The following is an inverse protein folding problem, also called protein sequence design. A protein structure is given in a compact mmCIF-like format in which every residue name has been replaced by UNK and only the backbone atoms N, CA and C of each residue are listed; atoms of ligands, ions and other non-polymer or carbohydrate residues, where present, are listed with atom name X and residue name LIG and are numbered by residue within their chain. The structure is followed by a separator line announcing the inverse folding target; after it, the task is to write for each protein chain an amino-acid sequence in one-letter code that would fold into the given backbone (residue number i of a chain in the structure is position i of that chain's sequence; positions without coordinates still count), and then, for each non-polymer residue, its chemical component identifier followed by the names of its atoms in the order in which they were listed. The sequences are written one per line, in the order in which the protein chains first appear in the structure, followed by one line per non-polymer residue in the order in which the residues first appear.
data_IF_029501944929
#
_entry.id   IF_029501944929
#
_cell.length_a   1.000
_cell.length_b   1.000
_cell.length_c   1.000
_cell.angle_alpha   90.00
_cell.angle_beta   90.00
_cell.angle_gamma   90.00
#
_symmetry.space_group_name_H-M   'P 1'
#
loop_
_entity.id
_entity.type
_entity.pdbx_description
1 polymer ?
#
# COMPACT_ATOMS: atom_id res chain seq x y z
N UNK A 1 17.86 12.35 -14.28
CA UNK A 1 18.89 11.47 -14.15
C UNK A 1 19.36 11.47 -12.69
N UNK A 2 19.24 10.46 -12.25
CA UNK A 2 20.13 9.98 -10.83
C UNK A 2 21.54 9.77 -10.82
N UNK A 3 21.86 10.41 -10.22
CA UNK A 3 23.64 10.12 -9.51
C UNK A 3 24.03 8.85 -8.24
N UNK A 4 24.56 8.35 -8.43
CA UNK A 4 25.37 7.05 -7.34
C UNK A 4 26.97 7.28 -7.44
N UNK A 5 27.31 7.30 -5.75
CA UNK A 5 28.71 6.10 -6.14
C UNK A 5 28.68 4.84 -5.36
N UNK A 6 28.84 3.98 -5.65
CA UNK A 6 28.93 2.46 -4.68
C UNK A 6 29.87 2.79 -3.96
N UNK A 7 30.09 1.85 -3.11
CA UNK A 7 31.14 2.16 -1.76
C UNK A 7 32.19 0.63 -2.83
N UNK A 8 33.40 0.65 -1.98
CA UNK A 8 34.21 -0.62 -2.45
C UNK A 8 33.32 -1.89 -1.93
N UNK A 9 32.69 -1.91 -1.08
CA UNK A 9 31.80 -2.97 -0.89
C UNK A 9 30.73 -3.42 -1.44
N UNK A 10 30.41 -2.67 -1.97
CA UNK A 10 28.95 -2.63 -2.52
C UNK A 10 28.70 -3.54 -4.09
N UNK A 11 27.89 -3.93 -4.47
CA UNK A 11 27.34 -5.14 -5.72
C UNK A 11 26.94 -4.02 -6.37
N UNK A 12 27.24 -3.37 -7.45
CA UNK A 12 25.84 -2.50 -7.79
C UNK A 12 25.42 -3.18 -9.11
N UNK A 13 24.24 -2.79 -9.43
CA UNK A 13 23.39 -3.73 -10.37
C UNK A 13 23.88 -2.98 -11.91
N UNK A 14 24.36 -1.86 -12.36
CA UNK A 14 24.48 -0.72 -12.59
C UNK A 14 25.88 -0.12 -12.38
N UNK A 15 27.17 0.20 -13.14
CA UNK A 15 27.90 1.22 -13.05
C UNK A 15 29.32 0.45 -12.33
N UNK A 16 30.40 1.07 -11.80
CA UNK A 16 31.32 0.74 -11.49
C UNK A 16 31.58 1.15 -9.73
N UNK A 17 31.95 0.35 -9.01
CA UNK A 17 32.58 0.44 -7.50
C UNK A 17 33.29 1.82 -7.71
N UNK A 18 33.03 2.35 -6.15
CA UNK A 18 34.02 3.85 -6.16
C UNK A 18 34.27 4.52 -7.27
N UNK A 19 33.03 4.60 -8.15
CA UNK A 19 32.98 5.92 -8.96
C UNK A 19 31.64 6.38 -9.07
N UNK A 20 31.82 7.23 -9.22
CA UNK A 20 30.48 8.62 -9.71
C UNK A 20 29.68 8.37 -10.92
N UNK A 21 28.49 7.83 -10.91
CA UNK A 21 27.97 6.79 -11.97
C UNK A 21 26.48 8.16 -11.80
N UNK A 22 25.97 8.17 -13.37
CA UNK A 22 25.24 8.88 -13.58
C UNK A 22 24.18 8.13 -14.52
N UNK A 23 22.65 7.69 -14.44
CA UNK A 23 22.14 6.68 -15.15
C UNK A 23 20.61 7.51 -15.24
N UNK A 24 19.77 7.36 -16.34
CA UNK A 24 19.07 7.66 -16.75
C UNK A 24 17.46 6.88 -15.72
N UNK A 25 16.87 7.74 -14.84
CA UNK A 25 15.89 7.18 -14.36
C UNK A 25 14.23 7.55 -13.72
N UNK A 26 13.68 6.76 -13.73
CA UNK A 26 12.44 7.03 -13.43
C UNK A 26 11.71 7.17 -12.33
N UNK A 27 11.49 8.70 -11.91
CA UNK A 27 11.18 8.64 -10.49
C UNK A 27 9.11 8.29 -10.53
N UNK A 28 8.83 6.98 -9.78
CA UNK A 28 7.64 6.26 -9.23
C UNK A 28 6.93 7.12 -8.02
N UNK A 29 5.32 7.79 -8.26
CA UNK A 29 5.18 8.38 -7.12
C UNK A 29 3.35 7.41 -6.87
N UNK A 30 3.50 7.11 -6.07
CA UNK A 30 1.94 6.41 -5.21
C UNK A 30 1.65 6.78 -3.69
N UNK A 31 -0.02 6.86 -3.92
CA UNK A 31 -0.38 6.90 -2.59
C UNK A 31 -0.84 5.58 -2.37
N UNK A 32 -0.41 5.54 -0.86
CA UNK A 32 -0.69 4.26 -0.38
C UNK A 32 -1.84 4.42 1.35
N UNK A 33 -2.34 3.54 2.14
CA UNK A 33 -3.14 3.69 2.59
C UNK A 33 -2.19 3.31 4.00
N UNK A 34 -1.78 4.11 5.18
CA UNK A 34 -1.04 3.73 6.13
C UNK A 34 -1.18 2.90 6.75
N UNK A 35 -1.93 1.77 6.54
CA UNK A 35 -1.88 0.22 7.66
C UNK A 35 -0.74 -0.49 6.13
N UNK A 36 -1.67 0.06 4.80
CA UNK A 36 -0.41 -0.85 4.02
C UNK A 36 0.81 -0.93 3.42
N UNK A 37 1.77 0.87 4.27
CA UNK A 37 2.45 1.03 4.28
C UNK A 37 4.10 0.04 4.22
N UNK A 38 4.01 -0.58 5.52
CA UNK A 38 4.80 -1.84 5.52
C UNK A 38 5.49 -2.71 4.45
N UNK A 39 3.53 -3.55 3.99
CA UNK A 39 3.89 -4.32 2.93
C UNK A 39 4.24 -3.59 1.51
N UNK A 40 3.83 -2.50 1.52
CA UNK A 40 4.36 -1.78 0.22
C UNK A 40 5.97 -1.86 0.11
N UNK A 41 6.27 -1.01 0.98
CA UNK A 41 7.64 -0.83 1.15
C UNK A 41 8.97 -2.40 1.16
N UNK A 42 8.11 -3.15 1.80
CA UNK A 42 8.80 -4.54 1.40
C UNK A 42 8.90 -5.20 -0.06
N UNK A 43 7.43 -5.58 -0.68
CA UNK A 43 7.37 -5.47 -1.85
C UNK A 43 8.19 -5.03 -2.77
N UNK A 44 8.55 -3.28 -2.68
CA UNK A 44 9.15 -2.19 -3.38
C UNK A 44 10.50 -2.80 -3.16
N UNK A 45 11.32 -3.01 -2.16
CA UNK A 45 12.37 -3.62 -1.88
C UNK A 45 12.32 -5.25 -2.92
N UNK A 46 11.96 -5.82 -2.54
CA UNK A 46 11.80 -7.03 -3.00
C UNK A 46 11.93 -7.19 -4.67
N UNK A 47 11.14 -6.46 -5.47
CA UNK A 47 11.25 -6.23 -6.73
C UNK A 47 12.16 -5.25 -7.11
N UNK A 48 12.74 -3.90 -6.45
CA UNK A 48 13.91 -3.18 -6.84
C UNK A 48 14.85 -3.74 -7.54
N UNK A 49 15.57 -3.85 -8.51
CA UNK A 49 16.87 -4.37 -9.19
C UNK A 49 18.27 -4.09 -8.27
N UNK A 50 18.20 -2.61 -7.46
CA UNK A 50 19.10 -2.44 -6.85
C UNK A 50 19.44 -2.82 -4.93
N UNK A 51 20.34 -3.26 -4.53
CA UNK A 51 21.04 -4.12 -3.07
C UNK A 51 20.02 -2.99 -2.09
N UNK A 52 20.65 -1.26 -2.73
CA UNK A 52 20.00 -0.01 -1.69
C UNK A 52 19.11 0.80 -2.50
N UNK A 53 17.55 0.92 -2.22
CA UNK A 53 16.66 1.34 -3.10
C UNK A 53 16.59 2.64 -1.98
N UNK A 54 16.63 3.54 -2.94
CA UNK A 54 16.42 5.38 -2.84
C UNK A 54 14.54 5.52 -2.81
N UNK A 55 13.93 5.75 -1.63
CA UNK A 55 12.65 6.11 -2.16
C UNK A 55 12.49 6.95 -0.44
N UNK A 56 10.91 8.12 -0.97
CA UNK A 56 11.12 8.79 0.15
C UNK A 56 9.17 8.96 0.86
N UNK A 57 9.17 9.16 1.86
CA UNK A 57 7.97 9.14 2.43
C UNK A 57 7.07 10.37 2.76
N UNK A 58 6.04 10.64 2.10
CA UNK A 58 5.08 11.91 2.35
C UNK A 58 3.90 11.59 2.69
N UNK A 59 4.04 12.59 4.03
CA UNK A 59 2.68 12.12 4.72
C UNK A 59 1.99 12.80 4.36
N UNK A 60 0.59 12.71 3.68
CA UNK A 60 -0.80 13.48 2.98
C UNK A 60 -1.85 13.54 3.87
N UNK A 61 -2.12 14.32 4.16
CA UNK A 61 -3.60 14.72 5.25
C UNK A 61 -4.51 14.73 4.50
N UNK A 62 -4.62 13.68 3.33
CA UNK A 62 -6.00 13.64 2.57
C UNK A 62 -7.56 12.83 3.33
N UNK A 63 -8.36 12.97 3.19
CA UNK A 63 -9.48 12.65 3.61
C UNK A 63 -9.56 11.25 2.62
N UNK A 64 -9.63 10.09 3.49
CA UNK A 64 -9.75 8.85 2.99
C UNK A 64 -11.27 8.70 3.16
N UNK A 65 -12.30 8.02 1.92
CA UNK A 65 -13.64 7.60 2.23
C UNK A 65 -13.58 6.44 2.54
N UNK A 66 -12.72 5.46 1.72
CA UNK A 66 -12.75 3.78 1.54
C UNK A 66 -12.37 3.07 3.35
N UNK A 67 -12.29 3.85 4.78
CA UNK A 67 -12.53 3.12 5.57
C UNK A 67 -13.51 3.82 6.92
N UNK A 68 -14.14 3.17 7.50
CA UNK A 68 -14.63 4.29 8.46
C UNK A 68 -15.53 3.15 9.41
N UNK A 69 -15.72 3.39 10.56
CA UNK A 69 -17.15 2.11 11.40
C UNK A 69 -18.48 1.52 11.11
N UNK A 70 -18.69 0.93 10.62
CA UNK A 70 -20.23 0.67 10.28
C UNK A 70 -20.08 0.63 8.73
N UNK A 71 -21.30 0.65 8.33
CA UNK A 71 -22.36 0.37 7.20
C UNK A 71 -23.03 0.64 7.06
N UNK A 72 -23.48 1.69 6.14
CA UNK A 72 -25.28 1.71 5.63
C UNK A 72 -25.23 1.17 4.26
N UNK A 73 -26.43 0.64 3.82
CA UNK A 73 -26.94 0.09 2.89
C UNK A 73 -28.11 -0.34 2.62
N UNK A 74 -28.99 -0.16 1.31
CA UNK A 74 -29.83 -0.75 1.39
C UNK A 74 -30.33 -2.15 1.20
N UNK A 75 -31.49 -2.85 1.39
CA UNK A 75 -31.99 -4.38 1.11
C UNK A 75 -32.25 -4.43 -0.30
N UNK A 76 -31.79 -5.20 -1.07
CA UNK A 76 -32.36 -5.41 -1.99
C UNK A 76 -33.86 -5.66 -2.65
N UNK A 77 -34.26 -6.51 -1.69
CA UNK A 77 -35.89 -6.34 -1.20
C UNK A 77 -36.04 -5.87 0.10
N UNK A 78 -37.45 -5.38 0.11
CA UNK A 78 -38.02 -4.21 1.26
C UNK A 78 -38.28 -5.85 2.34
N UNK A 79 -38.16 -5.53 3.21
CA UNK A 79 -38.70 -6.60 4.16
C UNK A 79 -39.17 -6.00 5.67
N UNK A 80 -40.36 -6.20 6.85
CA UNK A 80 -40.65 -6.04 7.45
C UNK A 80 -39.57 -6.16 8.90
N UNK A 81 -40.08 -5.79 10.12
CA UNK A 81 -39.20 -5.73 11.32
C UNK A 81 -38.94 -7.18 11.27
N UNK A 82 -39.81 -8.06 11.60
CA UNK A 82 -39.66 -9.64 12.17
C UNK A 82 -39.03 -10.70 10.66
N UNK A 83 -39.40 -10.36 9.69
CA UNK A 83 -38.25 -10.62 9.02
C UNK A 83 -36.66 -10.24 8.76
N UNK A 84 -36.23 -9.48 9.15
CA UNK A 84 -35.18 -8.56 9.00
C UNK A 84 -34.48 -9.29 10.05
N UNK A 85 -34.87 -9.11 11.55
CA UNK A 85 -34.79 -9.47 12.76
C UNK A 85 -34.71 -11.30 12.19
N UNK A 86 -35.27 -12.21 12.01
CA UNK A 86 -34.73 -13.31 11.52
C UNK A 86 -33.58 -13.72 10.54
N UNK A 87 -33.70 -12.70 9.42
CA UNK A 87 -32.59 -12.38 8.48
C UNK A 87 -31.23 -12.48 9.25
N UNK A 88 -31.51 -11.06 10.23
CA UNK A 88 -29.76 -10.98 10.49
C UNK A 88 -29.28 -12.22 11.78
N UNK A 89 -30.09 -12.54 12.85
CA UNK A 89 -29.90 -13.61 13.41
C UNK A 89 -29.26 -14.90 12.55
N UNK A 90 -29.94 -15.42 11.51
CA UNK A 90 -29.14 -16.81 10.56
C UNK A 90 -28.30 -16.23 10.10
N UNK A 91 -28.29 -14.56 9.22
CA UNK A 91 -26.42 -14.49 8.46
C UNK A 91 -25.23 -14.74 9.43
N UNK A 92 -25.74 -13.63 10.81
CA UNK A 92 -24.50 -13.29 11.65
C UNK A 92 -24.49 -14.89 12.49
N UNK A 93 -25.50 -15.94 12.53
CA UNK A 93 -25.35 -17.02 13.66
C UNK A 93 -25.46 -16.75 14.87
N UNK A 94 -26.53 -15.30 15.10
CA UNK A 94 -26.60 -15.16 16.22
C UNK A 94 -27.82 -16.04 17.21
N UNK A 95 -28.43 -16.33 18.29
CA UNK A 95 -28.83 -17.04 19.16
C UNK A 95 -30.16 -15.77 19.22
N UNK A 96 -31.00 -15.54 18.74
CA UNK A 96 -32.35 -14.71 19.07
C UNK A 96 -32.51 -15.64 20.54
#
# INVERSE_FOLDING_TARGET
TGSFKGAEQSSPAIGTKGKLESVDEIRLEVIVDNWKLPEVIVAMKSAHPYEEVAYDLYLLKNENMNYGVGAIGELKRPMNKNEFLNFVSKKLKAKI
#
